data_IF_270010846987
#
_entry.id   IF_270010846987
#
_cell.length_a   1.000
_cell.length_b   1.000
_cell.length_c   1.000
_cell.angle_alpha   90.00
_cell.angle_beta   90.00
_cell.angle_gamma   90.00
#
_symmetry.space_group_name_H-M   'P 1'
#
loop_
_entity.id
_entity.type
_entity.pdbx_description
1 polymer ?
#
# COMPACT_ATOMS: atom_id res chain seq x y z
N UNK A 1 -10.21 7.74 -13.73
CA UNK A 1 -8.57 8.11 -13.18
C UNK A 1 -8.41 7.01 -11.45
N UNK A 2 -7.59 6.48 -11.28
CA UNK A 2 -7.70 5.55 -10.56
C UNK A 2 -7.38 5.65 -9.15
N UNK A 3 -7.92 5.68 -7.89
CA UNK A 3 -7.36 6.53 -6.84
C UNK A 3 -5.45 6.44 -6.22
N UNK A 4 -5.21 7.20 -5.85
CA UNK A 4 -3.84 7.27 -4.95
C UNK A 4 -3.91 6.69 -4.20
N UNK A 5 -2.78 5.78 -3.82
CA UNK A 5 -2.20 4.73 -2.83
C UNK A 5 -1.98 5.38 -1.87
N UNK A 6 -2.89 4.72 -0.56
CA UNK A 6 -2.43 5.79 0.76
C UNK A 6 -1.28 4.61 0.98
N UNK A 7 -0.81 5.12 2.20
CA UNK A 7 0.54 4.34 2.96
C UNK A 7 0.28 2.80 2.62
N UNK A 8 -0.60 2.25 3.65
CA UNK A 8 -0.79 0.81 3.96
C UNK A 8 -1.54 -0.27 2.77
N UNK A 9 -1.69 0.63 1.73
CA UNK A 9 -1.84 0.03 0.57
C UNK A 9 -0.58 -0.44 -0.44
N UNK A 10 0.24 1.15 0.01
CA UNK A 10 1.56 0.74 -1.00
C UNK A 10 1.84 -0.32 -0.56
N UNK A 11 2.22 -0.25 0.91
CA UNK A 11 2.66 -1.34 1.78
C UNK A 11 2.78 -2.79 1.62
N UNK A 12 1.37 -2.79 1.47
CA UNK A 12 0.53 -3.94 1.21
C UNK A 12 0.91 -4.50 -0.15
N UNK A 13 0.78 -3.54 -1.26
CA UNK A 13 1.22 -4.29 -2.35
C UNK A 13 2.93 -4.22 -2.47
N UNK A 14 3.83 -3.37 -1.88
CA UNK A 14 5.33 -3.79 -1.83
C UNK A 14 5.66 -5.36 -1.40
N UNK A 15 4.54 -5.56 -0.01
CA UNK A 15 4.90 -6.78 1.09
C UNK A 15 4.33 -8.03 -0.38
N UNK A 16 2.85 -8.21 -1.01
CA UNK A 16 2.72 -8.89 -2.22
C UNK A 16 3.66 -9.24 -2.84
N UNK A 17 4.53 -8.40 -3.21
CA UNK A 17 5.69 -8.49 -4.47
C UNK A 17 6.71 -8.83 -3.84
N UNK A 18 7.18 -8.83 -2.77
CA UNK A 18 8.45 -9.35 -2.07
C UNK A 18 8.32 -10.75 -1.68
N UNK A 19 6.93 -11.03 -1.33
CA UNK A 19 6.42 -12.26 -1.36
C UNK A 19 6.10 -13.76 -2.41
N UNK A 20 5.42 -12.67 -3.10
CA UNK A 20 5.51 -12.99 -4.25
C UNK A 20 6.22 -14.11 -5.24
N UNK A 21 7.34 -13.48 -4.66
CA UNK A 21 8.82 -14.24 -5.55
C UNK A 21 9.08 -15.76 -4.60
N UNK A 22 8.04 -15.97 -3.36
CA UNK A 22 8.52 -17.11 -2.70
C UNK A 22 7.38 -18.48 -3.48
N UNK A 23 7.81 -18.95 -4.08
CA UNK A 23 7.20 -20.16 -4.91
C UNK A 23 5.88 -20.92 -3.78
N UNK A 24 6.33 -20.69 -2.34
CA UNK A 24 5.20 -21.14 -1.81
C UNK A 24 4.04 -20.21 -0.94
N UNK A 25 4.04 -18.80 -1.49
CA UNK A 25 3.15 -17.64 -1.36
C UNK A 25 2.48 -18.07 -2.43
N UNK A 26 2.44 -18.67 -3.60
CA UNK A 26 1.39 -18.92 -4.63
C UNK A 26 0.06 -19.47 -4.07
N UNK A 27 -0.23 -20.79 -2.94
CA UNK A 27 -1.19 -21.60 -2.36
C UNK A 27 -2.06 -21.35 -1.35
N UNK A 28 -1.37 -20.09 -0.64
CA UNK A 28 -2.18 -19.80 0.50
C UNK A 28 -2.88 -18.30 0.20
N UNK A 29 -3.06 -17.82 -0.49
CA UNK A 29 -3.14 -16.63 -1.21
C UNK A 29 -3.63 -15.10 -0.93
N UNK A 30 -5.49 -15.34 0.08
CA UNK A 30 -5.94 -13.92 0.15
C UNK A 30 -5.98 -13.60 1.66
N UNK A 31 -6.71 -14.64 2.15
CA UNK A 31 -7.54 -14.65 3.60
C UNK A 31 -6.04 -14.73 4.52
N UNK A 32 -5.19 -14.62 4.41
CA UNK A 32 -4.32 -14.12 5.37
C UNK A 32 -2.94 -13.11 5.39
N UNK A 33 -3.40 -12.75 4.18
CA UNK A 33 -2.65 -11.72 3.11
C UNK A 33 -2.94 -10.17 4.21
N UNK A 34 -4.36 -10.43 4.27
CA UNK A 34 -5.11 -9.20 4.65
C UNK A 34 -4.78 -8.70 6.61
N UNK A 35 -4.79 -10.11 7.17
CA UNK A 35 -4.40 -10.45 8.64
C UNK A 35 -3.47 -10.06 8.67
N UNK A 36 -2.07 -10.57 8.30
CA UNK A 36 -0.73 -10.24 8.62
C UNK A 36 -0.41 -9.46 8.34
N UNK A 37 -0.99 -8.36 6.67
CA UNK A 37 -0.33 -6.94 6.59
C UNK A 37 -0.61 -6.61 7.35
N UNK A 38 -2.30 -6.07 7.74
CA UNK A 38 -2.49 -5.55 9.13
C UNK A 38 -1.68 -5.67 10.38
N UNK A 39 -1.51 -6.99 10.78
CA UNK A 39 -0.65 -7.39 11.90
C UNK A 39 0.60 -6.46 11.87
N UNK A 40 1.36 -6.28 10.96
CA UNK A 40 2.92 -6.28 10.52
C UNK A 40 2.55 -4.65 10.59
N UNK A 41 1.68 -3.80 9.72
CA UNK A 41 1.69 -2.48 9.80
C UNK A 41 1.03 -1.56 11.22
N UNK A 42 0.75 -2.67 11.75
CA UNK A 42 0.16 -2.26 13.25
C UNK A 42 1.28 -2.76 14.30
N UNK A 43 2.34 -3.29 13.98
CA UNK A 43 3.59 -3.83 14.50
C UNK A 43 4.63 -2.46 14.27
N UNK A 44 4.13 -2.21 12.91
CA UNK A 44 5.90 -0.79 12.67
C UNK A 44 5.76 0.02 13.73
N UNK A 45 6.78 0.40 13.87
CA UNK A 45 7.19 1.91 14.51
C UNK A 45 6.61 2.92 13.80
N UNK A 46 6.60 4.14 14.39
CA UNK A 46 6.55 5.26 13.86
C UNK A 46 7.27 6.08 12.48
N UNK A 47 8.52 5.35 12.80
CA UNK A 47 9.52 5.80 11.66
C UNK A 47 9.24 5.27 10.33
N UNK A 48 8.77 4.00 10.48
CA UNK A 48 8.60 3.09 9.18
C UNK A 48 7.30 3.54 8.86
N UNK A 49 6.22 3.79 9.78
CA UNK A 49 5.05 4.50 9.29
C UNK A 49 5.29 5.72 8.29
N UNK A 50 6.55 6.19 8.63
CA UNK A 50 6.40 7.76 8.47
C UNK A 50 6.79 7.96 7.25
N UNK A 51 8.13 6.59 6.32
CA UNK A 51 8.39 6.78 5.18
C UNK A 51 7.42 6.08 4.24
N UNK A 52 6.43 4.86 4.69
CA UNK A 52 5.20 4.91 3.48
C UNK A 52 4.16 6.20 3.28
N UNK A 53 4.22 7.38 4.74
CA UNK A 53 3.54 8.18 4.38
C UNK A 53 4.04 8.77 3.54
N UNK A 54 5.31 9.33 3.64
CA UNK A 54 5.72 10.34 2.87
C UNK A 54 5.42 9.48 1.13
N UNK A 55 6.09 8.67 1.02
CA UNK A 55 5.59 7.83 0.03
C UNK A 55 4.10 8.42 -0.73
N UNK A 56 2.97 8.00 0.27
CA UNK A 56 1.65 8.30 -0.42
C UNK A 56 1.41 9.24 -0.35
N UNK A 57 1.76 10.63 0.55
CA UNK A 57 2.35 11.81 0.59
C UNK A 57 2.63 12.05 -0.96
N UNK A 58 3.60 11.73 -1.89
CA UNK A 58 4.31 12.30 -2.68
C UNK A 58 2.92 11.79 -3.73
N UNK A 59 2.61 10.39 -4.18
CA UNK A 59 2.13 10.08 -4.73
C UNK A 59 0.44 10.54 -5.18
N UNK A 60 -0.01 11.36 -3.67
CA UNK A 60 -1.28 11.95 -3.75
C UNK A 60 -1.09 13.33 -4.38
N UNK A 61 0.08 13.63 -4.24
CA UNK A 61 0.61 15.70 -5.12
C UNK A 61 0.85 15.02 -6.75
N UNK A 62 1.51 13.80 -6.59
CA UNK A 62 1.50 13.99 -8.48
C UNK A 62 0.36 12.97 -9.05
N UNK A 63 -0.31 12.42 -8.15
CA UNK A 63 -1.74 12.40 -8.95
C UNK A 63 -2.71 13.97 -9.14
N UNK A 64 -2.31 14.43 -7.98
CA UNK A 64 -3.35 15.57 -8.02
C UNK A 64 -2.39 16.74 -9.05
N UNK A 65 -1.49 16.70 -9.38
CA UNK A 65 -0.74 17.20 -10.64
C UNK A 65 -1.12 16.91 -12.01
N UNK A 66 -1.03 15.65 -12.15
CA UNK A 66 -1.48 14.93 -13.33
C UNK A 66 -2.94 15.34 -13.61
N UNK A 67 -3.71 15.25 -12.38
CA UNK A 67 -5.95 15.01 -12.51
C UNK A 67 -6.17 16.52 -12.02
N UNK A 68 -5.54 17.62 -12.19
CA UNK A 68 -6.32 18.74 -11.34
C UNK A 68 -7.77 18.59 -10.88
N UNK A 69 -8.59 17.99 -11.85
CA UNK A 69 -10.03 17.72 -12.06
C UNK A 69 -10.58 16.86 -11.31
N UNK A 70 -9.84 16.13 -10.88
CA UNK A 70 -9.80 14.81 -10.44
C UNK A 70 -10.58 14.57 -9.43
N UNK A 71 -11.93 14.61 -9.16
CA UNK A 71 -13.23 14.34 -7.66
C UNK A 71 -13.24 12.67 -7.91
N UNK A 72 -13.14 11.95 -6.90
CA UNK A 72 -13.54 10.91 -6.56
C UNK A 72 -15.31 10.81 -6.41
N UNK A 73 -15.69 9.67 -7.16
CA UNK A 73 -16.49 9.38 -7.48
C UNK A 73 -17.50 8.01 -6.95
N UNK A 74 -17.93 7.40 -5.49
CA UNK A 74 -17.89 5.89 -5.84
C UNK A 74 -18.77 5.48 -5.75
#
# INVERSE_FOLDING_TARGET
VKRPLNAFILFRNWYCRTQAGNADWNTQRSVNLNTTTAALWNAFTPAERAEWEARAKLLKEEHTALHPNYKYSP
#
